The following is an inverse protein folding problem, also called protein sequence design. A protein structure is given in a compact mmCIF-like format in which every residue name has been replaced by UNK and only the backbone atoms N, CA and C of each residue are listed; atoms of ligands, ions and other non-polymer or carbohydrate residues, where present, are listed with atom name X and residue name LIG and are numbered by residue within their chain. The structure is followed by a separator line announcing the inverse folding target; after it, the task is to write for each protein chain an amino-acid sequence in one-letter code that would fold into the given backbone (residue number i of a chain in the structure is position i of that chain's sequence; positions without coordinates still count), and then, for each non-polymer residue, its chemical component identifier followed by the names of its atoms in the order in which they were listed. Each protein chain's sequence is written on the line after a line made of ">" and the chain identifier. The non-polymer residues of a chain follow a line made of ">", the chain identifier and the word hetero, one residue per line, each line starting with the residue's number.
data_IF_081670723163
#
_entry.id   IF_081670723163
#
_cell.length_a   1.000
_cell.length_b   1.000
_cell.length_c   1.000
_cell.angle_alpha   90.00
_cell.angle_beta   90.00
_cell.angle_gamma   90.00
#
_symmetry.space_group_name_H-M   'P 1'
#
loop_
_entity.id
_entity.type
_entity.pdbx_description
1 polymer ?
#
# COMPACT_ATOMS: atom_id res chain seq x y z
N UNK A 1 -33.32 -6.12 -33.55
CA UNK A 1 -31.87 -5.59 -32.75
C UNK A 1 -32.49 -4.48 -31.61
N UNK A 2 -33.37 -3.85 -32.31
CA UNK A 2 -34.69 -2.89 -31.17
C UNK A 2 -34.70 -3.46 -29.81
N UNK A 3 -34.98 -4.54 -29.85
CA UNK A 3 -35.46 -4.80 -28.71
C UNK A 3 -33.70 -5.21 -27.40
N UNK A 4 -32.71 -5.41 -27.90
CA UNK A 4 -31.72 -5.12 -26.94
C UNK A 4 -30.98 -3.30 -26.87
N UNK A 5 -31.35 -2.59 -27.72
CA UNK A 5 -31.30 -1.59 -27.63
C UNK A 5 -31.98 -0.65 -26.42
N UNK A 6 -33.86 -1.21 -26.81
CA UNK A 6 -34.24 -0.65 -25.36
C UNK A 6 -33.81 -1.33 -24.33
N UNK A 7 -33.24 -2.48 -23.89
CA UNK A 7 -32.86 -3.10 -23.02
C UNK A 7 -31.30 -2.15 -22.07
N UNK A 8 -30.89 -1.71 -23.29
CA UNK A 8 -30.16 -0.53 -23.22
C UNK A 8 -30.13 0.80 -22.90
N UNK A 9 -30.98 1.00 -23.35
CA UNK A 9 -31.50 2.63 -22.84
C UNK A 9 -31.46 3.09 -21.48
N UNK A 10 -32.29 2.26 -20.97
CA UNK A 10 -32.19 2.52 -19.25
C UNK A 10 -31.30 2.10 -18.34
N UNK A 11 -29.86 1.32 -19.16
CA UNK A 11 -28.83 0.95 -18.74
C UNK A 11 -27.73 1.33 -18.96
N UNK A 12 -27.59 2.25 -20.02
CA UNK A 12 -26.56 2.14 -20.50
C UNK A 12 -26.13 3.73 -19.88
N UNK A 13 -24.61 4.55 -19.57
CA UNK A 13 -24.13 5.39 -19.40
C UNK A 13 -23.16 5.35 -20.49
N UNK A 14 -22.45 6.39 -20.79
CA UNK A 14 -22.02 7.58 -21.69
C UNK A 14 -21.56 8.56 -21.80
N UNK A 15 -20.24 8.49 -22.43
CA UNK A 15 -19.58 10.38 -22.29
C UNK A 15 -19.92 10.67 -23.71
N UNK A 16 -20.65 11.42 -24.00
CA UNK A 16 -21.27 12.21 -24.75
C UNK A 16 -20.27 13.06 -25.81
N UNK A 17 -18.75 13.54 -25.24
CA UNK A 17 -17.75 13.47 -26.21
C UNK A 17 -16.94 12.44 -26.99
N UNK A 18 -16.98 11.44 -26.70
CA UNK A 18 -16.07 10.63 -26.52
C UNK A 18 -16.65 9.57 -27.39
N UNK A 19 -17.85 9.61 -27.45
CA UNK A 19 -19.03 8.37 -28.20
C UNK A 19 -19.02 6.98 -26.95
N UNK A 20 -18.14 6.90 -25.81
CA UNK A 20 -17.78 5.47 -25.48
C UNK A 20 -19.50 5.22 -24.56
N UNK A 21 -19.56 4.49 -24.62
CA UNK A 21 -21.12 3.42 -23.95
C UNK A 21 -20.47 2.29 -23.37
N UNK A 22 -21.11 2.21 -22.27
CA UNK A 22 -21.03 1.27 -21.13
C UNK A 22 -22.55 0.89 -20.33
N UNK A 23 -22.16 -0.67 -19.76
CA UNK A 23 -23.57 -1.11 -19.12
C UNK A 23 -23.69 -1.54 -17.72
N UNK A 24 -23.88 -1.69 -16.59
CA UNK A 24 -23.92 -2.53 -15.41
C UNK A 24 -24.56 -4.01 -15.67
N UNK A 25 -25.34 -4.33 -16.42
CA UNK A 25 -26.20 -5.23 -16.85
C UNK A 25 -24.89 -5.97 -17.60
N UNK A 26 -24.89 -7.31 -16.45
CA UNK A 26 -24.02 -8.80 -17.13
C UNK A 26 -24.72 -9.64 -18.78
N UNK A 27 -24.01 -10.73 -19.41
CA UNK A 27 -24.70 -10.46 -20.52
C UNK A 27 -25.47 -11.52 -20.11
N UNK A 28 -25.60 -12.47 -18.90
CA UNK A 28 -26.45 -13.35 -18.55
C UNK A 28 -27.94 -12.45 -18.45
N UNK A 29 -28.09 -11.12 -17.52
CA UNK A 29 -28.60 -10.49 -17.05
C UNK A 29 -29.59 -10.41 -18.85
N UNK A 30 -29.10 -9.54 -19.50
CA UNK A 30 -29.24 -8.93 -21.01
C UNK A 30 -29.84 -10.54 -22.09
N UNK A 31 -29.17 -11.40 -21.90
CA UNK A 31 -29.91 -12.71 -22.01
C UNK A 31 -30.87 -13.68 -21.86
N UNK A 32 -31.23 -13.12 -20.39
CA UNK A 32 -32.33 -13.49 -19.63
C UNK A 32 -33.70 -12.39 -20.00
N UNK A 33 -33.04 -10.97 -19.83
CA UNK A 33 -34.28 -10.39 -20.09
C UNK A 33 -34.20 -10.32 -22.01
N UNK A 34 -33.75 -10.57 -22.61
CA UNK A 34 -34.19 -10.65 -24.17
C UNK A 34 -34.90 -11.84 -24.26
N UNK A 35 -34.76 -13.57 -23.45
CA UNK A 35 -35.46 -14.64 -23.40
C UNK A 35 -37.04 -14.25 -22.90
N UNK A 36 -37.08 -13.00 -21.87
CA UNK A 36 -38.77 -12.92 -21.34
C UNK A 36 -39.41 -11.87 -22.67
N UNK A 37 -38.22 -11.59 -23.81
CA UNK A 37 -39.64 -11.13 -24.71
C UNK A 37 -39.57 -11.90 -25.98
N UNK A 38 -39.26 -13.15 -25.48
CA UNK A 38 -39.06 -14.03 -27.06
C UNK A 38 -37.98 -14.06 -27.72
N UNK A 39 -36.85 -13.41 -27.61
CA UNK A 39 -35.65 -13.51 -28.06
C UNK A 39 -34.76 -14.32 -27.47
N UNK A 40 -34.52 -15.08 -27.69
CA UNK A 40 -32.78 -16.11 -27.63
C UNK A 40 -32.04 -16.08 -28.28
N UNK A 41 -31.43 -15.16 -27.00
CA UNK A 41 -29.64 -15.33 -27.94
C UNK A 41 -28.31 -15.32 -26.82
N UNK A 42 -27.74 -16.18 -27.24
CA UNK A 42 -26.57 -16.31 -26.35
C UNK A 42 -25.75 -15.53 -26.02
N UNK A 43 -25.14 -15.65 -24.42
CA UNK A 43 -24.37 -14.49 -24.38
C UNK A 43 -23.38 -13.99 -25.29
N UNK A 44 -22.71 -14.91 -26.15
CA UNK A 44 -21.74 -14.56 -26.70
C UNK A 44 -21.85 -13.61 -28.11
N UNK A 45 -23.19 -14.07 -28.84
CA UNK A 45 -24.07 -12.83 -29.91
C UNK A 45 -24.30 -11.90 -29.15
N UNK A 46 -24.57 -11.92 -28.21
CA UNK A 46 -25.05 -10.17 -26.76
C UNK A 46 -23.83 -9.70 -27.12
N UNK A 47 -22.67 -10.42 -26.38
CA UNK A 47 -21.06 -9.67 -26.33
C UNK A 47 -20.37 -9.06 -28.17
N UNK A 48 -20.80 -10.43 -29.07
CA UNK A 48 -20.67 -9.34 -29.76
C UNK A 48 -21.27 -8.05 -30.64
N UNK A 49 -22.77 -8.15 -30.43
CA UNK A 49 -23.46 -7.47 -30.60
C UNK A 49 -23.53 -5.82 -30.01
N UNK A 50 -23.20 -5.97 -28.54
CA UNK A 50 -22.44 -5.12 -27.89
C UNK A 50 -20.69 -4.10 -28.41
N UNK A 51 -20.09 -5.24 -28.75
CA UNK A 51 -18.84 -4.57 -29.34
C UNK A 51 -19.00 -3.94 -30.69
N UNK A 52 -19.96 -4.15 -31.65
CA UNK A 52 -20.60 -3.74 -32.77
C UNK A 52 -21.35 -2.42 -32.47
N UNK A 53 -21.48 -2.09 -31.21
CA UNK A 53 -22.50 -1.04 -30.88
C UNK A 53 -21.13 0.10 -29.69
N UNK A 54 -19.49 -0.36 -29.81
CA UNK A 54 -18.78 0.50 -28.88
C UNK A 54 -18.71 0.21 -27.88
N UNK A 55 -19.70 -0.93 -27.14
CA UNK A 55 -19.73 -1.19 -25.89
C UNK A 55 -18.64 -1.92 -25.13
N UNK A 56 -17.77 -1.64 -24.12
CA UNK A 56 -16.43 -2.48 -24.00
C UNK A 56 -16.74 -3.06 -22.85
N UNK A 57 -16.22 -3.92 -22.08
CA UNK A 57 -15.65 -4.17 -20.77
C UNK A 57 -14.33 -2.99 -20.40
N UNK A 58 -14.74 -2.12 -19.67
CA UNK A 58 -13.82 -1.47 -18.68
C UNK A 58 -13.81 -1.17 -17.44
N UNK A 59 -12.61 -1.21 -16.85
CA UNK A 59 -12.53 -1.31 -15.20
C UNK A 59 -12.61 0.40 -14.67
N UNK A 60 -12.70 0.76 -13.61
CA UNK A 60 -12.77 2.21 -13.30
C UNK A 60 -11.40 2.34 -13.05
N UNK A 61 -10.81 3.54 -13.70
CA UNK A 61 -9.32 4.00 -13.77
C UNK A 61 -9.39 5.15 -12.74
N UNK A 62 -9.09 4.84 -11.58
CA UNK A 62 -8.44 6.47 -10.88
C UNK A 62 -7.73 7.35 -11.12
N UNK A 63 -8.29 8.33 -12.06
CA UNK A 63 -7.37 9.12 -13.00
C UNK A 63 -7.95 10.37 -12.29
N UNK A 64 -8.38 11.03 -12.17
CA UNK A 64 -9.57 11.88 -11.33
C UNK A 64 -8.60 12.12 -10.15
N UNK A 65 -8.11 13.43 -9.61
CA UNK A 65 -7.89 13.33 -8.24
C UNK A 65 -8.61 14.46 -7.79
N UNK A 66 -9.97 14.11 -6.96
CA UNK A 66 -10.66 14.97 -5.71
C UNK A 66 -10.11 16.19 -4.95
N UNK A 67 -8.55 16.03 -5.36
CA UNK A 67 -7.74 17.41 -4.49
C UNK A 67 -6.48 17.56 -5.24
N UNK A 68 -6.42 18.76 -5.57
CA UNK A 68 -5.39 19.46 -6.09
C UNK A 68 -4.61 20.27 -5.14
N UNK A 69 -4.02 19.57 -4.72
CA UNK A 69 -2.75 20.47 -3.42
C UNK A 69 -2.43 21.80 -4.37
N UNK A 70 -2.57 22.74 -4.29
CA UNK A 70 -1.90 24.21 -5.15
C UNK A 70 -0.13 23.93 -4.40
N UNK A 71 0.74 22.82 -3.60
CA UNK A 71 1.95 22.48 -3.29
C UNK A 71 2.17 21.22 -4.01
N UNK A 72 1.56 20.72 -4.70
CA UNK A 72 1.81 19.27 -5.00
C UNK A 72 3.44 19.23 -6.25
N UNK A 73 3.54 19.81 -6.84
CA UNK A 73 4.38 19.62 -7.74
C UNK A 73 5.48 20.06 -7.07
N UNK A 74 5.71 21.55 -6.27
CA UNK A 74 7.25 22.05 -5.28
C UNK A 74 6.92 20.89 -4.32
N UNK A 75 6.11 19.96 -3.61
CA UNK A 75 6.49 18.75 -3.01
C UNK A 75 7.25 17.46 -4.03
N UNK A 76 6.53 17.31 -4.74
CA UNK A 76 7.18 16.45 -6.02
C UNK A 76 8.87 16.84 -5.99
N UNK A 77 8.94 17.64 -6.45
CA UNK A 77 10.24 18.70 -6.36
C UNK A 77 11.28 18.35 -5.35
N UNK A 78 10.52 18.66 -3.96
CA UNK A 78 11.46 18.35 -2.95
C UNK A 78 11.80 17.36 -2.76
N UNK A 79 10.56 16.06 -2.68
CA UNK A 79 11.10 14.79 -3.03
C UNK A 79 12.18 14.14 -3.58
N UNK A 80 12.68 14.41 -4.79
CA UNK A 80 12.75 13.68 -5.97
C UNK A 80 14.48 14.15 -5.37
N UNK A 81 14.79 16.02 -5.57
CA UNK A 81 15.97 16.12 -4.35
C UNK A 81 16.53 15.68 -3.66
N UNK A 82 15.39 14.88 -2.51
CA UNK A 82 16.01 14.35 -1.36
C UNK A 82 16.40 13.31 -1.61
N UNK A 83 15.70 12.56 -2.06
CA UNK A 83 15.75 11.17 -2.92
C UNK A 83 17.39 11.04 -3.07
N UNK A 84 17.48 11.87 -4.37
CA UNK A 84 19.23 12.17 -5.43
C UNK A 84 19.88 12.15 -4.38
N UNK A 85 19.90 13.31 -3.46
CA UNK A 85 20.83 13.58 -2.35
C UNK A 85 21.34 12.68 -1.67
N UNK A 86 20.34 12.10 -0.92
CA UNK A 86 20.57 10.40 0.08
C UNK A 86 21.41 9.70 -0.98
N UNK A 87 20.45 9.31 -2.13
CA UNK A 87 21.29 8.23 -3.39
C UNK A 87 22.64 8.41 -3.22
N UNK A 88 22.99 9.27 -3.99
CA UNK A 88 24.63 10.13 -4.20
C UNK A 88 25.26 10.14 -2.67
N UNK A 89 24.84 9.89 -1.94
CA UNK A 89 25.49 9.76 -0.57
C UNK A 89 26.06 9.00 -0.11
N UNK A 90 24.92 7.40 -0.47
CA UNK A 90 25.13 6.39 -0.22
C UNK A 90 24.56 5.91 1.16
N UNK A 91 23.48 6.98 1.30
CA UNK A 91 22.78 6.87 2.15
C UNK A 91 21.06 6.12 2.15
N UNK A 92 20.66 5.21 3.06
CA UNK A 92 19.39 4.28 2.71
C UNK A 92 18.55 6.14 2.52
N UNK A 93 17.49 4.62 1.69
CA UNK A 93 15.77 5.76 1.53
C UNK A 93 15.01 4.56 0.89
N UNK A 94 13.69 5.03 2.17
CA UNK A 94 12.99 3.83 2.30
C UNK A 94 11.76 4.41 1.80
N UNK A 95 10.53 4.31 1.16
CA UNK A 95 9.45 4.48 0.96
C UNK A 95 8.63 2.85 1.87
N UNK A 96 7.73 3.76 2.41
CA UNK A 96 6.70 3.14 3.66
C UNK A 96 5.47 3.37 3.14
N UNK A 97 4.36 2.05 3.30
CA UNK A 97 3.53 2.09 3.31
C UNK A 97 2.41 0.91 3.72
N UNK A 98 1.48 0.81 4.16
CA UNK A 98 0.68 -0.45 4.79
C UNK A 98 -0.05 -0.72 3.40
N UNK A 99 0.13 -2.16 2.98
CA UNK A 99 -0.24 -2.56 2.25
C UNK A 99 -2.40 -2.39 2.61
N UNK A 100 -3.18 -2.54 1.91
CA UNK A 100 -4.98 -3.10 1.97
C UNK A 100 -4.60 -4.21 3.11
N UNK A 101 -5.40 -4.56 4.34
CA UNK A 101 -5.62 -5.22 4.92
C UNK A 101 -5.93 -6.59 4.55
N UNK A 102 -5.87 -7.48 4.54
CA UNK A 102 -6.38 -9.11 3.94
C UNK A 102 -7.36 -9.28 5.17
N UNK A 103 -7.66 -10.28 4.92
CA UNK A 103 -8.66 -11.39 5.92
C UNK A 103 -8.14 -12.63 5.27
N UNK A 104 -7.51 -13.49 6.60
CA UNK A 104 -7.00 -14.46 6.36
C UNK A 104 -7.57 -15.89 6.66
N UNK A 105 -7.74 -16.30 5.61
CA UNK A 105 -8.84 -17.22 5.45
C UNK A 105 -9.19 -18.06 4.12
N UNK A 106 -9.68 -18.78 3.98
CA UNK A 106 -10.00 -19.44 2.41
C UNK A 106 -10.71 -18.25 1.77
N UNK A 107 -10.86 -17.31 1.50
CA UNK A 107 -11.34 -16.26 0.81
C UNK A 107 -11.27 -15.89 -0.41
N UNK A 108 -12.33 -15.53 -1.03
CA UNK A 108 -11.78 -15.26 -2.65
C UNK A 108 -11.32 -14.02 -2.75
N UNK A 109 -9.89 -14.46 -3.83
CA UNK A 109 -8.75 -13.17 -3.91
C UNK A 109 -8.63 -13.17 -5.42
N UNK A 110 -9.18 -11.75 -5.58
CA UNK A 110 -9.34 -11.67 -7.29
C UNK A 110 -7.70 -11.69 -8.16
N UNK A 111 -8.27 -12.13 -9.09
CA UNK A 111 -7.37 -13.22 -10.27
C UNK A 111 -7.66 -14.24 -11.09
N UNK A 112 -6.36 -14.56 -11.50
CA UNK A 112 -6.48 -16.04 -12.08
C UNK A 112 -5.13 -16.47 -12.24
N UNK A 113 -4.89 -18.18 -12.01
CA UNK A 113 -4.20 -18.33 -11.92
C UNK A 113 -4.02 -20.36 -12.26
N UNK A 114 -2.86 -20.79 -12.98
CA UNK A 114 -2.99 -21.71 -13.86
C UNK A 114 -3.25 -22.25 -12.70
N UNK A 115 -3.98 -23.37 -13.01
CA UNK A 115 -3.88 -24.87 -12.20
C UNK A 115 -4.76 -26.01 -12.77
N UNK A 116 -4.91 -27.32 -12.91
CA UNK A 116 -5.55 -28.42 -12.94
C UNK A 116 -7.19 -28.40 -12.91
N UNK A 117 -7.49 -27.82 -11.62
CA UNK A 117 -8.31 -28.16 -10.70
C UNK A 117 -8.83 -27.01 -9.87
N UNK A 118 -9.91 -26.50 -10.35
CA UNK A 118 -10.65 -25.14 -9.40
C UNK A 118 -10.32 -25.40 -8.13
N UNK A 119 -10.44 -23.89 -7.27
CA UNK A 119 -9.80 -24.01 -5.93
C UNK A 119 -11.18 -23.73 -5.44
N UNK A 120 -11.85 -24.11 -4.78
CA UNK A 120 -13.29 -23.84 -3.17
C UNK A 120 -12.79 -22.92 -2.66
N UNK A 121 -13.28 -21.92 -2.34
CA UNK A 121 -13.80 -20.92 -1.65
C UNK A 121 -14.50 -20.28 -0.92
N UNK A 122 -14.95 -19.80 0.11
CA UNK A 122 -15.74 -19.22 1.02
C UNK A 122 -16.32 -18.16 -0.25
N UNK A 123 -17.84 -18.53 -0.34
CA UNK A 123 -18.79 -17.78 -1.11
C UNK A 123 -19.03 -16.12 -0.60
N UNK A 124 -18.75 -16.11 1.03
CA UNK A 124 -18.67 -14.83 1.64
C UNK A 124 -17.50 -14.51 2.73
N UNK A 125 -17.05 -13.24 2.23
CA UNK A 125 -15.54 -12.74 3.33
C UNK A 125 -16.20 -11.89 4.83
N UNK A 126 -16.49 -13.11 5.07
CA UNK A 126 -17.28 -12.72 6.77
C UNK A 126 -15.80 -12.95 7.85
N UNK A 127 -15.87 -11.86 8.31
CA UNK A 127 -14.66 -11.56 9.45
C UNK A 127 -14.71 -12.77 10.34
N UNK A 128 -15.91 -13.43 10.85
CA UNK A 128 -15.91 -14.36 11.84
C UNK A 128 -15.53 -15.65 11.34
N UNK A 129 -15.26 -16.02 10.24
CA UNK A 129 -14.87 -17.01 9.26
C UNK A 129 -13.31 -16.73 9.18
N UNK A 130 -12.49 -15.77 9.57
CA UNK A 130 -11.16 -15.29 9.22
C UNK A 130 -10.28 -16.22 10.49
N UNK A 131 -9.19 -16.89 9.82
CA UNK A 131 -8.11 -17.13 10.68
C UNK A 131 -7.52 -15.87 11.94
N UNK A 132 -7.71 -14.90 10.67
CA UNK A 132 -7.63 -12.99 11.41
C UNK A 132 -7.14 -12.25 10.27
N UNK A 133 -6.08 -11.18 10.38
CA UNK A 133 -6.68 -10.08 10.03
C UNK A 133 -4.96 -9.93 9.26
N UNK A 134 -4.44 -9.91 8.47
CA UNK A 134 -3.37 -9.56 7.77
C UNK A 134 -3.04 -8.02 7.65
N UNK A 135 -2.33 -6.96 8.48
CA UNK A 135 -1.92 -5.77 8.03
C UNK A 135 -0.25 -5.82 7.77
N UNK A 136 0.06 -5.81 6.67
CA UNK A 136 1.34 -5.22 5.49
C UNK A 136 1.93 -4.15 5.73
N UNK A 137 2.76 -3.95 6.62
CA UNK A 137 3.70 -3.20 6.41
C UNK A 137 4.41 -3.57 5.39
N UNK A 138 4.83 -2.59 4.86
CA UNK A 138 5.71 -2.29 3.41
C UNK A 138 7.01 -1.70 3.76
N UNK A 139 8.14 -1.89 3.46
CA UNK A 139 9.52 -0.65 3.56
C UNK A 139 10.05 -1.31 2.10
N UNK A 140 10.29 -0.35 1.34
CA UNK A 140 10.72 -0.60 0.08
C UNK A 140 12.32 0.47 -0.02
N UNK A 141 13.21 -0.34 -0.11
CA UNK A 141 14.35 0.33 -0.33
C UNK A 141 15.05 0.51 -1.79
N UNK A 142 14.96 1.77 -1.53
CA UNK A 142 14.98 2.60 -3.18
C UNK A 142 16.69 2.41 -3.71
N UNK A 143 17.23 2.16 -3.03
CA UNK A 143 18.81 2.12 -3.49
C UNK A 143 19.39 0.59 -3.83
N UNK A 144 18.89 -0.09 -3.22
CA UNK A 144 18.78 -1.89 -3.26
C UNK A 144 17.61 -2.71 -4.29
N UNK A 145 16.86 -1.75 -4.20
CA UNK A 145 15.47 -2.31 -5.18
C UNK A 145 14.90 -3.42 -4.81
N UNK A 146 14.83 -3.55 -3.00
CA UNK A 146 14.57 -4.31 -2.07
C UNK A 146 12.87 -4.06 -0.93
N UNK A 147 12.39 -5.19 -1.25
CA UNK A 147 11.19 -5.22 -0.22
C UNK A 147 11.47 -5.85 0.93
N UNK A 148 10.56 -5.03 2.01
CA UNK A 148 10.82 -6.10 3.72
C UNK A 148 9.45 -6.11 4.23
N UNK A 149 8.42 -6.57 3.95
CA UNK A 149 7.42 -6.56 4.84
C UNK A 149 6.89 -7.43 6.08
N UNK A 150 6.23 -6.65 7.20
CA UNK A 150 6.20 -6.80 8.31
C UNK A 150 4.78 -7.54 7.87
N UNK A 151 4.43 -8.73 8.46
CA UNK A 151 2.68 -9.15 8.47
C UNK A 151 2.10 -8.67 10.02
N UNK A 152 1.45 -7.74 10.63
CA UNK A 152 0.70 -6.98 12.10
C UNK A 152 -0.45 -8.18 12.23
N UNK A 153 -0.53 -8.83 12.72
CA UNK A 153 -1.73 -9.51 13.52
C UNK A 153 -2.86 -8.79 14.75
N UNK A 154 -2.42 -7.57 14.54
CA UNK A 154 -3.25 -6.43 16.09
C UNK A 154 -4.02 -5.66 14.88
N UNK A 155 -3.49 -4.29 15.37
CA UNK A 155 -3.79 -3.05 14.40
C UNK A 155 -2.92 -1.84 13.60
N UNK A 156 -3.30 -0.98 12.51
CA UNK A 156 -2.48 -0.77 12.14
C UNK A 156 -2.38 0.65 12.91
N UNK A 157 -1.29 1.13 13.55
CA UNK A 157 -0.81 1.98 14.38
C UNK A 157 0.63 2.74 13.78
N UNK A 158 1.07 4.02 14.29
CA UNK A 158 1.87 4.63 14.08
C UNK A 158 3.14 3.53 15.25
N UNK A 159 3.29 3.24 16.20
CA UNK A 159 3.97 2.25 16.80
C UNK A 159 4.49 0.70 15.93
N UNK A 160 3.17 0.34 15.13
CA UNK A 160 3.80 -0.95 14.66
C UNK A 160 4.05 0.04 13.43
N UNK A 161 3.87 0.59 12.65
CA UNK A 161 4.57 1.29 11.15
C UNK A 161 6.14 1.63 11.63
N UNK A 162 6.25 2.13 13.21
CA UNK A 162 7.97 2.24 13.23
C UNK A 162 8.40 1.17 13.38
N UNK A 163 7.90 0.06 14.46
CA UNK A 163 8.59 -1.00 14.28
C UNK A 163 8.75 -2.11 13.57
N UNK A 164 7.77 -1.96 12.18
CA UNK A 164 8.13 -2.66 11.07
C UNK A 164 9.41 -1.90 10.48
N UNK A 165 9.91 -0.53 10.15
CA UNK A 165 10.89 0.05 9.76
C UNK A 165 11.84 -0.54 10.75
N UNK A 166 12.03 -0.31 12.34
CA UNK A 166 13.03 -1.08 13.25
C UNK A 166 13.35 -2.26 12.97
N UNK A 167 12.81 -3.15 13.17
CA UNK A 167 12.82 -4.61 12.25
C UNK A 167 13.66 -4.72 10.91
N UNK A 168 13.06 -4.02 9.58
CA UNK A 168 13.55 -3.85 8.39
C UNK A 168 15.26 -2.92 8.67
N UNK A 169 15.37 -1.98 9.76
CA UNK A 169 17.03 -1.54 10.15
C UNK A 169 17.40 -2.87 10.84
N UNK A 170 17.10 -3.57 12.00
CA UNK A 170 17.92 -4.31 12.14
C UNK A 170 18.21 -5.95 11.31
N UNK A 171 17.63 -5.66 10.78
CA UNK A 171 17.73 -7.21 9.99
C UNK A 171 18.75 -6.89 8.38
N UNK A 172 17.87 -5.82 7.96
CA UNK A 172 18.66 -5.54 6.61
C UNK A 172 19.40 -4.01 6.97
N UNK A 173 18.99 -3.45 7.38
CA UNK A 173 19.67 -1.69 6.60
C UNK A 173 20.62 -1.40 7.34
N UNK A 174 21.07 -2.03 8.90
CA UNK A 174 22.28 -1.55 9.67
C UNK A 174 23.51 -2.67 9.16
N UNK A 175 23.24 -3.24 8.54
CA UNK A 175 24.42 -3.96 7.45
C UNK A 175 24.67 -4.06 6.35
N UNK A 176 23.46 -3.40 5.78
CA UNK A 176 23.42 -2.64 4.15
C UNK A 176 24.41 -1.62 4.31
N UNK A 177 23.70 -0.32 5.19
CA UNK A 177 24.22 0.26 5.53
C UNK A 177 24.88 0.92 6.76
N UNK A 178 26.47 0.59 7.11
CA UNK A 178 26.68 0.26 8.45
C UNK A 178 27.43 1.43 8.59
N UNK A 179 27.70 2.35 8.37
CA UNK A 179 28.82 3.90 8.24
C UNK A 179 27.42 4.89 8.31
N UNK A 180 26.27 4.30 7.99
CA UNK A 180 25.15 5.42 7.97
C UNK A 180 24.58 6.19 9.00
N UNK A 181 24.48 7.17 9.26
CA UNK A 181 23.47 7.96 10.75
C UNK A 181 22.54 8.86 10.18
N UNK A 182 22.22 8.50 9.01
CA UNK A 182 20.91 9.39 8.25
C UNK A 182 20.10 8.26 7.37
N UNK A 183 18.99 8.04 7.62
CA UNK A 183 17.81 7.68 7.11
C UNK A 183 16.49 8.14 6.35
N UNK A 184 16.48 8.38 4.88
CA UNK A 184 15.29 9.01 4.53
C UNK A 184 14.25 8.11 4.61
N UNK A 185 12.96 8.52 4.67
CA UNK A 185 11.56 7.86 5.00
C UNK A 185 10.64 8.60 3.74
N UNK A 186 10.48 7.90 2.86
CA UNK A 186 9.10 8.46 2.28
C UNK A 186 7.61 7.97 2.94
N UNK A 187 7.20 8.30 3.19
CA UNK A 187 5.73 7.78 3.67
C UNK A 187 4.45 8.36 2.85
N UNK A 188 3.65 7.78 2.87
CA UNK A 188 2.25 8.47 2.69
C UNK A 188 2.02 9.83 3.94
N UNK A 189 0.74 10.67 2.92
CA UNK A 189 0.47 11.33 4.18
C UNK A 189 -0.82 11.40 5.11
N UNK A 190 -1.15 9.79 5.14
CA UNK A 190 -2.10 9.84 6.05
C UNK A 190 -1.85 8.20 6.92
N UNK A 191 -3.09 7.44 7.57
CA UNK A 191 -3.07 6.06 8.05
C UNK A 191 -2.06 6.39 8.86
N UNK A 192 -1.18 5.26 9.36
CA UNK A 192 -0.21 4.90 10.76
C UNK A 192 0.76 6.07 10.83
N UNK A 193 1.22 6.30 9.75
CA UNK A 193 2.52 7.60 9.12
C UNK A 193 2.23 8.99 8.75
N UNK A 194 0.88 9.44 9.05
CA UNK A 194 0.28 10.60 8.86
C UNK A 194 0.93 11.86 9.51
N UNK A 195 1.16 12.67 8.72
CA UNK A 195 2.18 13.78 9.33
C UNK A 195 1.75 14.70 10.62
N UNK A 196 0.81 14.44 10.23
CA UNK A 196 -0.18 15.01 12.24
C UNK A 196 0.10 14.52 13.19
N UNK A 197 0.18 13.30 12.70
CA UNK A 197 0.13 11.81 14.06
C UNK A 197 1.58 12.62 14.57
N UNK A 198 1.54 12.92 16.32
CA UNK A 198 2.41 13.00 17.34
C UNK A 198 2.57 11.39 17.60
N UNK A 199 1.84 10.80 17.77
CA UNK A 199 2.77 8.89 18.24
C UNK A 199 3.06 8.72 16.90
N UNK A 200 3.50 8.85 15.94
CA UNK A 200 4.98 8.52 14.87
C UNK A 200 5.33 8.93 14.85
N UNK A 201 5.37 10.70 15.30
CA UNK A 201 6.75 11.28 15.50
C UNK A 201 7.62 10.70 17.01
N UNK A 202 6.62 10.18 18.02
CA UNK A 202 7.14 9.86 18.94
C UNK A 202 7.65 8.20 18.84
N UNK A 203 6.97 7.22 18.06
CA UNK A 203 7.50 6.29 17.62
C UNK A 203 9.01 6.73 16.81
N UNK A 204 9.32 7.49 15.60
CA UNK A 204 10.66 7.43 15.62
C UNK A 204 11.23 7.90 16.42
N UNK A 205 10.93 9.07 17.23
CA UNK A 205 12.13 9.61 18.21
C UNK A 205 12.47 8.29 19.05
N UNK A 206 11.81 7.23 19.05
CA UNK A 206 12.62 6.03 19.88
C UNK A 206 13.42 5.41 18.97
N UNK A 207 12.93 5.29 17.87
CA UNK A 207 13.88 4.56 16.81
C UNK A 207 15.15 5.02 16.45
N UNK A 208 14.83 6.70 16.57
CA UNK A 208 15.93 7.55 15.98
C UNK A 208 17.07 7.34 16.85
N UNK A 209 16.91 6.96 18.32
CA UNK A 209 17.34 7.01 19.36
C UNK A 209 17.89 5.59 20.19
N UNK A 210 17.39 4.64 19.81
CA UNK A 210 17.82 3.12 19.84
C UNK A 210 18.98 3.10 18.90
N UNK A 211 19.43 3.66 17.95
CA UNK A 211 20.18 3.48 16.62
C UNK A 211 21.03 4.68 16.14
N UNK A 212 20.71 5.49 17.09
CA UNK A 212 21.81 7.54 16.74
C UNK A 212 21.30 7.45 15.32
N UNK A 213 20.34 7.56 14.93
CA UNK A 213 19.95 7.53 13.57
C UNK A 213 19.14 9.24 13.59
N UNK A 214 20.15 9.68 12.47
CA UNK A 214 18.61 10.85 12.01
C UNK A 214 17.33 10.74 10.74
N UNK A 215 16.13 10.95 11.65
CA UNK A 215 15.41 10.08 10.61
C UNK A 215 14.65 11.22 9.71
N UNK A 216 15.61 11.62 8.31
CA UNK A 216 14.67 12.75 7.73
C UNK A 216 13.37 12.10 7.01
N UNK A 217 12.15 12.74 7.16
CA UNK A 217 10.64 12.04 6.69
C UNK A 217 10.43 13.23 5.84
N UNK A 218 9.49 12.63 4.78
CA UNK A 218 8.88 13.21 3.69
C UNK A 218 7.57 12.75 3.38
N UNK A 219 6.60 13.13 3.55
CA UNK A 219 5.36 12.83 3.03
C UNK A 219 5.17 13.32 1.61
N UNK A 220 4.39 12.20 0.66
CA UNK A 220 3.51 12.29 -0.36
C UNK A 220 2.38 13.76 -0.15
N UNK A 221 1.98 14.72 -0.83
CA UNK A 221 0.60 15.21 -1.24
C UNK A 221 -0.50 14.88 -0.87
N UNK A 222 -1.38 15.01 0.04
CA UNK A 222 -2.34 14.57 0.16
C UNK A 222 -3.07 14.12 -1.72
N UNK A 223 -3.69 12.57 -1.58
CA UNK A 223 -4.34 12.38 -2.57
C UNK A 223 -3.23 12.10 -3.53
N UNK A 224 -2.27 12.05 -3.23
CA UNK A 224 -1.31 11.56 -4.33
C UNK A 224 -0.36 10.50 -3.63
N UNK A 225 -0.81 9.88 -3.15
CA UNK A 225 -0.09 7.90 -2.54
C UNK A 225 0.27 7.25 -3.49
N UNK A 226 -0.85 7.50 -4.90
CA UNK A 226 -0.20 6.59 -5.48
C UNK A 226 0.77 6.89 -6.03
N UNK A 227 1.77 8.15 -6.10
CA UNK A 227 2.97 8.41 -6.56
C UNK A 227 3.92 8.02 -5.02
N UNK A 228 4.24 7.14 -4.44
CA UNK A 228 5.21 6.56 -3.35
C UNK A 228 5.23 5.58 -4.00
N UNK A 229 6.89 5.44 -3.99
CA UNK A 229 7.65 4.25 -5.31
C UNK A 229 6.67 3.14 -4.25
N UNK A 230 6.83 2.83 -3.12
CA UNK A 230 6.51 1.20 -2.97
C UNK A 230 5.39 0.90 -3.62
N UNK A 231 3.79 1.83 -3.47
CA UNK A 231 2.92 1.33 -4.35
C UNK A 231 3.21 0.56 -5.82
N UNK A 232 4.07 1.07 -6.40
CA UNK A 232 4.58 0.32 -7.70
C UNK A 232 5.23 -0.53 -8.26
N UNK A 233 6.47 -0.39 -7.00
CA UNK A 233 7.74 -1.19 -7.23
C UNK A 233 7.32 -2.22 -6.32
N UNK A 234 6.46 -2.20 -5.09
CA UNK A 234 6.67 -3.56 -4.56
C UNK A 234 5.04 -4.11 -3.93
N UNK A 235 4.01 -3.01 -3.63
CA UNK A 235 2.90 -3.90 -3.42
C UNK A 235 1.93 -4.04 -4.68
N UNK A 236 2.50 -3.52 -6.05
CA UNK A 236 1.83 -4.01 -7.33
C UNK A 236 2.52 -5.75 -7.43
N UNK A 237 3.60 -5.61 -7.42
CA UNK A 237 4.13 -6.96 -7.30
C UNK A 237 3.52 -8.32 -6.14
N UNK A 238 3.58 -7.79 -5.08
CA UNK A 238 3.01 -8.04 -4.52
C UNK A 238 1.30 -8.50 -4.73
N UNK A 239 0.32 -7.66 -5.23
CA UNK A 239 -1.16 -8.00 -5.96
C UNK A 239 -0.81 -9.67 -6.84
N UNK A 240 0.50 -8.79 -7.47
CA UNK A 240 0.13 -9.42 -8.86
C UNK A 240 0.73 -11.03 -8.80
N UNK A 241 2.03 -11.49 -7.48
CA UNK A 241 1.73 -12.50 -6.92
C UNK A 241 1.01 -13.34 -6.17
N UNK A 242 -0.18 -12.57 -5.61
CA UNK A 242 -1.24 -12.70 -4.77
C UNK A 242 -2.69 -13.56 -5.75
N UNK A 243 -2.51 -12.91 -6.87
CA UNK A 243 -3.80 -13.06 -7.82
C UNK A 243 -4.34 -14.15 -8.23
N UNK A 244 -5.60 -14.72 -7.63
CA UNK A 244 -6.41 -15.44 -7.81
C UNK A 244 -6.09 -16.92 -6.47
N UNK A 245 -5.02 -16.64 -5.70
CA UNK A 245 -4.54 -17.31 -4.73
C UNK A 245 -4.88 -16.90 -3.43
N UNK A 246 -5.98 -17.76 -2.82
CA UNK A 246 -6.52 -17.46 -1.15
C UNK A 246 -4.99 -17.38 -0.35
N UNK A 247 -5.12 -16.71 0.62
CA UNK A 247 -4.16 -16.83 1.57
C UNK A 247 -4.85 -17.00 3.28
N UNK A 248 -5.09 -18.49 2.61
CA UNK A 248 -5.48 -19.31 3.81
C UNK A 248 -4.69 -19.27 5.51
N UNK A 249 -3.60 -19.25 5.41
CA UNK A 249 -2.80 -19.20 6.72
C UNK A 249 -1.82 -17.89 6.95
N UNK A 250 -1.62 -17.31 7.99
CA UNK A 250 -0.29 -16.65 7.94
C UNK A 250 1.02 -16.95 7.37
N UNK A 251 1.17 -18.41 7.43
CA UNK A 251 2.46 -18.84 6.52
C UNK A 251 2.40 -18.76 5.08
N UNK A 252 0.73 -18.80 4.73
CA UNK A 252 0.90 -18.76 3.32
C UNK A 252 0.88 -16.96 2.56
N UNK A 253 0.34 -16.48 3.50
CA UNK A 253 0.44 -14.67 3.66
C UNK A 253 2.42 -14.73 3.29
N UNK A 254 3.28 -15.06 4.12
CA UNK A 254 4.52 -14.74 4.26
C UNK A 254 4.98 -15.39 2.83
N UNK A 255 4.99 -17.10 2.92
CA UNK A 255 5.27 -17.77 1.84
C UNK A 255 5.02 -16.26 0.25
N UNK A 256 3.94 -15.90 0.35
CA UNK A 256 4.16 -15.57 -1.30
C UNK A 256 4.57 -13.54 -1.13
N UNK A 257 4.99 -13.58 -0.16
CA UNK A 257 5.49 -12.34 0.31
C UNK A 257 6.99 -12.71 -0.07
N UNK A 258 7.50 -13.69 0.70
CA UNK A 258 9.04 -13.90 0.14
C UNK A 258 9.11 -14.61 -1.14
N UNK A 259 8.17 -15.47 -2.16
CA UNK A 259 8.32 -15.49 -3.43
C UNK A 259 8.11 -14.04 -4.42
N UNK A 260 7.93 -13.09 -3.86
CA UNK A 260 7.22 -12.14 -4.89
C UNK A 260 8.75 -11.53 -5.28
N UNK A 261 8.73 -11.68 -6.66
CA UNK A 261 9.84 -10.91 -7.51
C UNK A 261 9.55 -10.43 -8.72
N UNK A 262 10.71 -9.70 -9.23
CA UNK A 262 10.53 -8.83 -10.62
C UNK A 262 11.99 -9.10 -11.36
N UNK A 263 11.67 -9.05 -12.82
CA UNK A 263 12.80 -9.34 -13.72
C UNK A 263 13.83 -8.47 -13.60
N UNK A 264 13.67 -7.29 -12.49
CA UNK A 264 14.04 -6.27 -12.86
C UNK A 264 15.13 -6.36 -11.03
N UNK A 265 15.17 -7.26 -11.02
CA UNK A 265 15.88 -8.35 -9.51
C UNK A 265 15.34 -7.69 -8.05
N UNK A 266 14.03 -7.10 -8.23
CA UNK A 266 13.07 -6.97 -6.92
C UNK A 266 13.08 -8.51 -6.06
N UNK A 267 13.28 -8.41 -4.99
CA UNK A 267 12.99 -9.27 -3.65
C UNK A 267 12.62 -8.57 -2.68
N UNK A 268 11.65 -9.30 -1.79
CA UNK A 268 10.96 -9.29 -0.85
C UNK A 268 11.17 -9.82 0.17
N UNK A 269 11.89 -9.56 1.71
CA UNK A 269 11.85 -10.64 2.78
C UNK A 269 10.21 -10.10 3.46
N UNK A 270 10.05 -11.19 4.01
CA UNK A 270 8.99 -10.89 5.05
C UNK A 270 9.06 -11.74 6.60
N UNK A 271 8.27 -11.48 7.66
CA UNK A 271 8.26 -11.73 8.58
C UNK A 271 6.97 -11.53 9.96
N UNK A 272 6.35 -12.37 10.26
CA UNK A 272 5.25 -11.84 11.16
C UNK A 272 5.96 -11.42 12.65
N UNK A 273 4.82 -10.28 13.11
CA UNK A 273 5.13 -9.38 14.18
C UNK A 273 3.15 -9.56 14.76
N UNK A 274 3.50 -10.76 15.79
CA UNK A 274 1.92 -10.90 16.56
C UNK A 274 1.77 -10.15 18.01
N UNK A 275 2.90 -8.73 17.75
CA UNK A 275 2.46 -8.12 19.01
C UNK A 275 1.62 -7.56 19.20
N UNK A 276 0.78 -7.19 20.52
CA UNK A 276 -0.38 -6.53 20.35
C UNK A 276 0.15 -4.35 19.71
N UNK A 277 -1.06 -4.19 19.61
CA UNK A 277 -0.46 -2.32 19.30
C UNK A 277 -1.80 -1.97 19.47
N UNK A 278 -2.10 -1.62 20.56
CA UNK A 278 -3.91 -0.83 20.76
C UNK A 278 -4.21 0.38 19.83
N UNK A 279 -5.37 0.29 19.79
CA UNK A 279 -5.60 1.57 19.20
C UNK A 279 -6.15 2.83 20.40
N UNK A 280 -6.04 3.95 20.06
CA UNK A 280 -6.74 4.84 21.14
C UNK A 280 -5.40 5.60 21.93
N UNK A 281 -4.17 4.78 22.31
CA UNK A 281 -3.32 5.79 22.63
C UNK A 281 -2.97 7.34 22.71
N UNK A 282 -3.12 8.02 23.53
CA UNK A 282 -2.90 8.86 23.43
C UNK A 282 -1.50 9.54 23.59
N UNK A 283 -1.17 10.60 22.82
CA UNK A 283 0.35 10.61 23.21
C UNK A 283 0.19 11.52 24.60
N UNK A 284 1.40 11.37 25.24
CA UNK A 284 0.98 12.72 26.72
C UNK A 284 1.91 14.06 26.45
N UNK A 285 1.32 15.09 26.76
CA UNK A 285 2.38 16.48 26.10
C UNK A 285 3.78 16.38 26.45
N UNK A 286 4.04 16.05 27.38
CA UNK A 286 5.36 15.46 27.85
C UNK A 286 6.46 14.81 26.81
N UNK A 287 6.09 13.93 26.15
CA UNK A 287 6.16 12.64 24.97
C UNK A 287 6.43 13.59 23.61
N UNK A 288 5.50 14.47 23.61
CA UNK A 288 5.59 15.55 22.45
C UNK A 288 6.62 16.28 22.39
N UNK A 289 6.53 16.82 23.60
CA UNK A 289 7.40 17.76 24.19
C UNK A 289 8.89 17.64 24.13
N UNK A 290 9.04 16.30 23.89
CA UNK A 290 10.76 15.34 24.02
C UNK A 290 11.25 15.32 22.49
N UNK A 291 9.95 15.11 21.58
CA UNK A 291 10.19 14.59 20.05
C UNK A 291 11.29 16.00 19.68
N UNK A 292 12.56 15.43 19.23
CA UNK A 292 13.86 16.82 18.73
C UNK A 292 13.90 16.80 17.09
N UNK A 293 11.97 17.42 16.74
CA UNK A 293 12.05 17.84 15.46
C UNK A 293 12.07 18.57 14.75
N UNK A 294 12.85 18.73 13.83
CA UNK A 294 13.30 20.30 13.01
C UNK A 294 12.80 20.14 11.61
N UNK A 295 12.02 21.12 11.55
CA UNK A 295 11.16 21.02 10.32
C UNK A 295 12.31 21.73 9.07
N UNK A 296 11.75 21.41 8.17
CA UNK A 296 12.78 21.58 7.03
C UNK A 296 11.89 22.56 6.16
N UNK A 297 13.43 23.60 5.30
CA UNK A 297 12.30 24.90 4.97
C UNK A 297 11.47 24.91 3.77
N UNK A 298 11.40 23.79 2.98
CA UNK A 298 9.98 23.10 2.32
C UNK A 298 9.36 22.79 2.62
N UNK A 299 7.98 23.43 2.73
CA UNK A 299 6.70 22.56 3.14
C UNK A 299 6.85 21.68 4.53
N UNK A 300 7.48 22.71 6.04
CA UNK A 300 8.22 21.93 7.11
C UNK A 300 6.74 20.89 7.74
N UNK A 301 5.80 20.92 7.56
CA UNK A 301 4.18 20.44 8.42
C UNK A 301 4.74 18.84 6.89
N UNK A 302 5.01 18.76 6.15
CA UNK A 302 5.42 17.39 5.57
C UNK A 302 6.70 16.69 5.97
N UNK A 303 7.87 17.73 5.62
CA UNK A 303 8.77 17.61 5.46
C UNK A 303 9.57 17.82 6.85
N UNK A 304 10.41 16.98 7.81
CA UNK A 304 11.11 16.93 8.76
C UNK A 304 12.24 16.17 9.12
N UNK A 305 12.85 16.45 10.17
CA UNK A 305 13.66 15.31 10.09
C UNK A 305 13.91 15.24 12.46
N UNK A 306 13.79 14.13 12.81
CA UNK A 306 13.72 13.79 14.10
C UNK A 306 15.45 13.48 14.25
N UNK A 307 16.20 13.71 15.33
CA UNK A 307 17.47 13.88 15.94
C UNK A 307 17.43 12.69 16.78
N UNK A 308 18.36 11.92 17.13
CA UNK A 308 18.45 11.31 18.16
C UNK A 308 18.66 12.24 19.06
N UNK A 309 17.95 12.05 20.68
CA UNK A 309 18.85 12.15 21.47
C UNK A 309 20.29 11.71 21.69
N UNK A 310 21.02 13.09 22.53
CA UNK A 310 22.37 12.18 22.57
C UNK A 310 22.31 11.67 23.69
N UNK A 311 23.49 10.29 23.22
CA UNK A 311 23.64 9.56 24.77
C UNK A 311 24.12 10.59 25.86
N UNK A 312 23.66 10.25 26.76
CA UNK A 312 24.60 10.55 27.85
C UNK A 312 25.72 9.43 28.22
N UNK A 313 26.97 9.78 27.73
CA UNK A 313 28.12 8.78 28.11
C UNK A 313 27.66 9.02 29.78
N UNK A 314 26.66 8.00 30.19
CA UNK A 314 26.95 7.69 31.76
C UNK A 314 26.09 6.47 32.05
N UNK A 315 26.32 5.61 31.29
CA UNK A 315 27.01 4.34 32.46
C UNK A 315 27.50 2.96 31.12
N UNK A 316 28.77 2.99 31.20
CA UNK A 316 29.77 1.68 31.77
C UNK A 316 28.89 1.11 33.04
N UNK A 317 28.19 0.76 33.05
CA UNK A 317 27.68 -0.70 34.17
C UNK A 317 28.12 -2.31 34.07
N UNK A 318 29.23 -2.23 34.16
CA UNK A 318 29.76 -4.35 34.67
C UNK A 318 28.32 -5.43 34.52
N UNK A 319 28.97 -6.23 33.92
CA UNK A 319 28.10 -7.71 33.81
C UNK A 319 27.05 -7.40 33.05
#
# INVERSE_FOLDING_TARGET
>A
MTALEELLEDATAGDPITGLKWTHRSLRSLSNALRRRGIKLAGNTIARLMRQRDFSLRTNRKRLAGTHDPQRERQFRSLTRMRRLYLARGLPVISVDTKKKEWVGNFKNPGRCWRRQARDVLDHDFPRWAVGRAIVSGIFDSASNDGYAVVGTSHETPKFAAAAIRRWWVVVGRRRYPKARRLLIQADGGGANGYRKWAWKVALQHLADDFDLILTVTHDPPGASKWNPIEHRMSSLISANWAGEPLVSYETVLKYLRTTRSETGFHCRACLDTKPYPKGLKVKPEEQARVRLRPRAVLPQWNYSIWPHKRSHNQATYF
#
